data_IF_558259041081
#
_entry.id   IF_558259041081
#
_cell.length_a   1.000
_cell.length_b   1.000
_cell.length_c   1.000
_cell.angle_alpha   90.00
_cell.angle_beta   90.00
_cell.angle_gamma   90.00
#
_symmetry.space_group_name_H-M   'P 1'
#
loop_
_entity.id
_entity.type
_entity.pdbx_description
1 polymer ?
#
# COMPACT_ATOMS: atom_id res chain seq x y z
N UNK A 1 8.58 -10.61 -5.11
CA UNK A 1 7.52 -11.21 -5.48
C UNK A 1 6.66 -9.74 -5.86
N UNK A 2 6.08 -9.91 -6.91
CA UNK A 2 4.66 -8.93 -6.77
C UNK A 2 3.47 -9.61 -7.17
N UNK A 3 2.19 -8.80 -6.47
CA UNK A 3 0.85 -8.94 -6.05
C UNK A 3 0.23 -7.83 -6.55
N UNK A 4 -0.95 -7.91 -7.16
CA UNK A 4 -1.67 -6.30 -7.47
C UNK A 4 -2.80 -6.38 -6.03
N UNK A 5 -2.83 -5.00 -5.42
CA UNK A 5 -3.75 -4.90 -4.71
C UNK A 5 -4.77 -3.38 -5.00
N UNK A 6 -5.85 -4.26 -5.26
CA UNK A 6 -7.04 -3.31 -5.67
C UNK A 6 -7.78 -2.43 -3.98
N UNK A 7 -7.61 -1.51 -4.09
CA UNK A 7 -8.33 -0.26 -3.33
C UNK A 7 -9.73 0.26 -4.07
N UNK A 8 -10.70 0.76 -3.42
CA UNK A 8 -11.86 0.66 -4.44
C UNK A 8 -11.34 0.63 -5.84
N UNK A 9 -11.43 1.72 -6.72
CA UNK A 9 -11.24 1.40 -8.26
C UNK A 9 -10.04 2.18 -8.54
N UNK A 10 -9.09 1.61 -7.56
CA UNK A 10 -7.62 1.44 -8.76
C UNK A 10 -6.87 0.43 -7.86
N UNK A 11 -5.84 -0.41 -8.70
CA UNK A 11 -5.15 -1.61 -8.39
C UNK A 11 -3.60 -0.79 -8.57
N UNK A 12 -2.91 -1.30 -7.35
CA UNK A 12 -1.67 -1.02 -7.33
C UNK A 12 -0.73 -2.02 -7.39
N UNK A 13 0.08 -2.31 -7.77
CA UNK A 13 1.62 -2.88 -7.75
C UNK A 13 1.93 -3.36 -6.03
N UNK A 14 2.25 -4.12 -5.65
CA UNK A 14 2.95 -3.98 -4.18
C UNK A 14 3.86 -5.46 -4.21
N UNK A 15 5.06 -4.87 -4.69
CA UNK A 15 6.60 -5.45 -3.91
C UNK A 15 7.11 -5.79 -2.82
N UNK A 16 6.84 -7.15 -2.76
CA UNK A 16 7.36 -7.76 -1.60
C UNK A 16 8.42 -9.56 -1.01
N UNK A 17 9.10 -9.14 -0.59
CA UNK A 17 9.79 -10.44 -0.08
C UNK A 17 9.01 -11.66 -0.19
N UNK A 18 9.48 -12.61 -0.43
CA UNK A 18 8.79 -14.09 -0.59
C UNK A 18 7.81 -14.65 0.87
N UNK A 19 9.09 -14.06 2.12
CA UNK A 19 8.29 -14.41 3.47
C UNK A 19 7.72 -13.83 3.93
N UNK A 20 7.16 -12.87 3.20
CA UNK A 20 5.95 -11.46 3.66
C UNK A 20 4.47 -11.71 3.46
N UNK A 21 3.82 -12.66 2.97
CA UNK A 21 3.07 -12.90 2.73
C UNK A 21 2.00 -12.38 3.90
N UNK A 22 2.06 -12.62 5.00
CA UNK A 22 0.83 -12.44 6.03
C UNK A 22 0.70 -10.68 6.22
N UNK A 23 2.19 -10.03 6.18
CA UNK A 23 2.27 -8.10 5.96
C UNK A 23 1.20 -8.01 4.93
N UNK A 24 1.11 -8.70 3.62
CA UNK A 24 -0.40 -8.65 2.86
C UNK A 24 -1.73 -8.24 2.81
N UNK A 25 -2.48 -9.12 4.13
CA UNK A 25 -3.31 -9.18 4.78
C UNK A 25 -3.48 -8.14 5.50
N UNK A 26 -2.47 -7.77 6.43
CA UNK A 26 -2.29 -6.57 7.45
C UNK A 26 -2.16 -5.20 6.43
N UNK A 27 -1.30 -5.24 5.54
CA UNK A 27 -1.82 -3.85 3.72
C UNK A 27 -3.21 -3.98 3.84
N UNK A 28 -4.11 -5.11 3.51
CA UNK A 28 -4.97 -4.87 3.07
C UNK A 28 -6.14 -4.39 3.55
N UNK A 29 -6.20 -5.14 5.07
CA UNK A 29 -6.64 -4.22 6.72
C UNK A 29 -6.47 -2.96 6.69
N UNK A 30 -5.21 -2.53 6.52
CA UNK A 30 -4.54 -1.23 7.16
C UNK A 30 -5.53 -0.24 5.71
N UNK A 31 -5.72 -0.52 4.39
CA UNK A 31 -6.04 -0.35 3.54
C UNK A 31 -7.33 0.13 3.77
N UNK A 32 -8.10 -0.83 4.13
CA UNK A 32 -10.02 -1.15 4.75
C UNK A 32 -9.88 -0.29 5.79
N UNK A 33 -9.34 0.36 7.23
CA UNK A 33 -9.25 0.95 7.99
C UNK A 33 -9.27 2.88 7.44
N UNK A 34 -8.40 2.87 6.37
CA UNK A 34 -7.87 4.13 5.90
C UNK A 34 -9.50 4.42 4.73
N UNK A 35 -10.28 3.52 4.32
CA UNK A 35 -11.13 4.21 3.39
C UNK A 35 -12.04 4.89 3.75
N UNK A 36 -12.19 5.79 4.70
CA UNK A 36 -12.72 6.92 5.23
C UNK A 36 -11.77 7.85 5.52
N UNK A 37 -10.74 7.48 5.60
CA UNK A 37 -9.76 8.76 5.49
C UNK A 37 -9.31 9.55 4.10
N UNK A 38 -10.26 10.82 4.18
CA UNK A 38 -10.06 11.74 2.96
C UNK A 38 -8.69 12.07 2.40
N UNK A 39 -8.00 12.69 2.59
CA UNK A 39 -6.48 13.22 2.80
C UNK A 39 -5.65 11.59 2.22
N UNK A 40 -5.99 10.22 2.80
CA UNK A 40 -5.06 8.85 2.50
C UNK A 40 -5.83 8.82 0.99
N UNK A 41 -7.31 8.68 1.01
CA UNK A 41 -7.75 8.84 -0.52
C UNK A 41 -6.79 9.69 -1.79
N UNK A 42 -7.12 10.80 -1.60
CA UNK A 42 -6.39 11.72 -2.15
C UNK A 42 -4.93 11.33 -2.52
N UNK A 43 -4.31 10.89 -1.53
CA UNK A 43 -2.99 10.49 -1.91
C UNK A 43 -2.85 9.16 -2.52
N UNK A 44 -3.55 8.05 -2.30
CA UNK A 44 -3.89 7.05 -2.91
C UNK A 44 -4.22 6.73 -4.59
N UNK A 45 -4.89 7.98 -4.56
CA UNK A 45 -5.28 7.88 -6.63
C UNK A 45 -3.85 8.51 -6.92
N UNK A 46 -2.60 8.69 -6.64
CA UNK A 46 -1.23 9.07 -6.94
C UNK A 46 -0.07 8.16 -6.85
N UNK A 47 -0.50 7.52 -6.22
CA UNK A 47 0.18 6.03 -5.60
C UNK A 47 0.57 5.14 -7.36
N UNK A 48 2.39 5.14 -7.18
CA UNK A 48 2.52 4.24 -8.36
C UNK A 48 2.57 2.61 -8.17
N UNK A 49 3.36 2.53 -6.63
CA UNK A 49 3.71 1.14 -6.49
C UNK A 49 3.48 1.24 -4.82
N UNK A 50 3.38 0.17 -4.34
CA UNK A 50 3.65 -0.03 -2.79
C UNK A 50 5.28 -1.16 -2.92
N UNK A 51 5.87 -0.83 -1.90
CA UNK A 51 7.08 -1.55 -1.29
C UNK A 51 6.40 -2.43 0.30
N UNK A 52 6.61 -3.33 0.52
CA UNK A 52 6.58 -4.18 1.51
C UNK A 52 7.71 -4.55 2.45
N UNK A 53 8.00 -3.94 3.43
CA UNK A 53 9.49 -3.88 4.19
C UNK A 53 8.64 -4.23 5.64
N UNK A 54 8.49 -5.63 6.18
CA UNK A 54 7.80 -6.15 7.23
C UNK A 54 6.89 -5.70 7.45
N UNK A 55 6.77 -4.58 8.80
CA UNK A 55 5.35 -3.93 9.20
C UNK A 55 5.48 -2.61 8.54
N UNK A 56 5.91 -2.37 7.22
CA UNK A 56 6.35 -1.29 7.00
C UNK A 56 5.58 -1.35 5.61
N UNK A 57 4.58 -0.53 5.01
CA UNK A 57 4.17 -0.40 3.44
C UNK A 57 4.79 1.09 3.55
N UNK A 58 5.72 1.06 2.27
CA UNK A 58 6.14 1.91 1.72
C UNK A 58 5.29 2.51 -0.08
N UNK A 59 4.79 3.62 0.15
CA UNK A 59 3.96 4.14 -1.24
C UNK A 59 4.51 4.99 -1.84
N UNK A 60 5.17 4.69 -2.84
CA UNK A 60 5.67 5.47 -3.58
C UNK A 60 4.92 6.37 -4.98
N UNK A 61 5.07 7.39 -5.03
CA UNK A 61 4.32 8.41 -5.74
C UNK A 61 5.18 8.66 -7.52
N UNK A 62 4.55 9.41 -8.15
CA UNK A 62 5.09 9.19 -9.46
C UNK A 62 6.19 10.49 -9.84
N UNK A 63 6.18 11.23 -8.67
CA UNK A 63 7.13 11.92 -8.48
C UNK A 63 8.30 11.89 -7.59
N UNK A 64 8.84 10.61 -7.07
CA UNK A 64 9.16 9.86 -6.99
C UNK A 64 9.35 10.22 -4.86
N UNK A 65 8.09 11.02 -4.33
CA UNK A 65 8.57 11.09 -2.97
C UNK A 65 7.56 9.91 -2.50
N UNK A 66 8.00 9.32 -1.24
CA UNK A 66 7.32 8.14 -0.77
C UNK A 66 6.19 8.74 0.81
N UNK A 67 4.99 7.96 1.03
CA UNK A 67 4.78 7.66 2.38
C UNK A 67 4.74 6.40 3.03
N UNK A 68 5.20 6.48 4.00
CA UNK A 68 5.35 5.33 5.03
C UNK A 68 3.96 5.46 5.53
N UNK A 69 3.55 3.70 5.86
CA UNK A 69 2.50 3.64 6.64
C UNK A 69 2.87 2.07 7.41
N UNK A 70 2.97 2.45 8.31
CA UNK A 70 2.81 0.93 9.32
C UNK A 70 1.59 0.54 9.04
N UNK A 71 1.68 -1.01 9.05
CA UNK A 71 0.44 -2.07 8.89
C UNK A 71 0.19 -2.77 10.11
N UNK A 72 0.85 -2.42 11.36
CA UNK A 72 1.04 -3.22 12.62
C UNK A 72 -0.57 -3.63 13.01
#
# INVERSE_FOLDING_TARGET
MTKVITFKNRSVPVHYPSEQLSYMELLHNKLLEMEFNFDFRKKWKRIKSVEMIRDVAILQYSDGTKLYLEVC
#
